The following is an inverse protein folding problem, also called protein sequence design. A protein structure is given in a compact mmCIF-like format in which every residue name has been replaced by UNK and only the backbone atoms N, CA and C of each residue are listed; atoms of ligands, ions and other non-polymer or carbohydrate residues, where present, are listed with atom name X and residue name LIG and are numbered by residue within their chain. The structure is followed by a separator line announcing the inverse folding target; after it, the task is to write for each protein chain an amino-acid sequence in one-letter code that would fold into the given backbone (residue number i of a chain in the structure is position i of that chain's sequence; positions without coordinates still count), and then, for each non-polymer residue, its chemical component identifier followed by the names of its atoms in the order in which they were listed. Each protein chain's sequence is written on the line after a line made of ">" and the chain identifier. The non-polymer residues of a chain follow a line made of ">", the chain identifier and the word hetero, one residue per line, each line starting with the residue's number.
data_IF_778645539566
#
_entry.id   IF_778645539566
#
_cell.length_a   1.000
_cell.length_b   1.000
_cell.length_c   1.000
_cell.angle_alpha   90.00
_cell.angle_beta   90.00
_cell.angle_gamma   90.00
#
_symmetry.space_group_name_H-M   'P 1'
#
loop_
_entity.id
_entity.type
_entity.pdbx_description
1 polymer ?
#
# COMPACT_ATOMS: atom_id res chain seq x y z
N UNK A 1 -8.07 -29.95 5.50
CA UNK A 1 -8.57 -31.38 6.85
C UNK A 1 -7.69 -32.67 6.15
N UNK A 2 -7.51 -32.83 7.20
CA UNK A 2 -6.22 -34.32 6.89
C UNK A 2 -6.42 -35.59 7.22
N UNK A 3 -6.45 -36.62 6.15
CA UNK A 3 -6.68 -37.80 6.97
C UNK A 3 -4.89 -38.15 7.11
N UNK A 4 -4.94 -38.76 8.05
CA UNK A 4 -2.79 -39.07 8.66
C UNK A 4 -2.46 -39.77 7.29
N UNK A 5 -3.20 -40.36 6.74
CA UNK A 5 -2.37 -41.32 5.66
C UNK A 5 -2.25 -40.77 4.87
N UNK A 6 -3.33 -39.66 3.88
CA UNK A 6 -2.23 -39.40 2.94
C UNK A 6 -1.31 -38.31 2.06
N UNK A 7 -1.09 -37.03 3.03
CA UNK A 7 -0.12 -36.31 2.63
C UNK A 7 0.81 -35.70 4.31
N UNK A 8 1.47 -36.94 5.12
CA UNK A 8 2.12 -36.31 6.33
C UNK A 8 2.76 -34.52 5.75
N UNK A 9 3.08 -34.80 5.07
CA UNK A 9 3.76 -33.39 4.17
C UNK A 9 3.48 -31.91 4.58
N UNK A 10 1.70 -31.80 3.89
CA UNK A 10 0.88 -31.07 3.88
C UNK A 10 0.78 -30.06 5.56
N UNK A 11 0.28 -30.92 6.44
CA UNK A 11 -0.24 -30.46 7.65
C UNK A 11 1.02 -29.67 8.37
N UNK A 12 2.08 -30.39 8.73
CA UNK A 12 3.68 -30.15 8.92
C UNK A 12 3.92 -28.61 8.08
N UNK A 13 3.64 -28.45 7.02
CA UNK A 13 3.77 -27.27 6.41
C UNK A 13 2.84 -26.17 7.25
N UNK A 14 1.36 -26.74 7.25
CA UNK A 14 1.06 -25.48 8.30
C UNK A 14 1.20 -25.53 9.52
N UNK A 15 1.92 -26.33 9.84
CA UNK A 15 2.62 -25.97 11.43
C UNK A 15 3.92 -24.77 11.35
N UNK A 16 4.73 -25.29 10.55
CA UNK A 16 5.94 -24.17 10.01
C UNK A 16 5.03 -23.20 10.15
N UNK A 17 3.88 -22.61 9.04
CA UNK A 17 3.32 -21.13 9.02
C UNK A 17 2.75 -21.36 10.15
N UNK A 18 2.27 -21.14 11.09
CA UNK A 18 1.44 -21.21 12.47
C UNK A 18 2.27 -20.64 13.23
N UNK A 19 3.53 -21.51 13.43
CA UNK A 19 4.65 -20.67 14.00
C UNK A 19 5.25 -19.76 13.74
N UNK A 20 5.50 -19.55 12.26
CA UNK A 20 5.62 -18.33 11.93
C UNK A 20 4.77 -17.00 11.88
N UNK A 21 3.58 -17.68 12.00
CA UNK A 21 2.32 -16.31 11.82
C UNK A 21 1.71 -16.19 13.28
N UNK A 22 0.51 -16.41 13.32
CA UNK A 22 -0.45 -15.71 14.19
C UNK A 22 -0.57 -16.45 15.18
N UNK A 23 -0.31 -18.27 14.80
CA UNK A 23 -0.75 -19.49 15.28
C UNK A 23 -2.18 -19.83 14.18
N UNK A 24 -2.27 -21.04 14.97
CA UNK A 24 -3.70 -21.81 14.26
C UNK A 24 -4.13 -23.10 14.67
N UNK A 25 -5.21 -23.58 14.30
CA UNK A 25 -5.77 -24.96 14.76
C UNK A 25 -5.60 -26.00 13.17
N UNK A 26 -5.21 -27.44 13.40
CA UNK A 26 -5.13 -28.31 12.93
C UNK A 26 -6.43 -28.99 13.40
N UNK A 27 -7.30 -30.04 12.47
CA UNK A 27 -8.02 -31.02 13.45
C UNK A 27 -7.44 -32.05 12.74
N UNK A 28 -7.89 -33.36 13.46
CA UNK A 28 -7.86 -34.49 12.96
C UNK A 28 -8.81 -35.46 13.08
N UNK A 29 -9.15 -36.42 12.16
CA UNK A 29 -10.34 -37.11 11.92
C UNK A 29 -11.56 -36.30 11.39
N UNK A 30 -11.47 -35.78 10.47
CA UNK A 30 -12.47 -35.09 9.81
C UNK A 30 -12.12 -35.18 8.55
N UNK A 31 -13.42 -35.62 7.58
CA UNK A 31 -12.96 -35.90 6.26
C UNK A 31 -12.87 -34.43 4.91
N UNK A 32 -12.33 -34.43 4.37
CA UNK A 32 -12.66 -33.27 3.23
C UNK A 32 -14.03 -32.41 3.06
N UNK A 33 -14.90 -32.91 3.30
CA UNK A 33 -16.56 -32.71 3.25
C UNK A 33 -16.92 -32.23 4.33
N UNK A 34 -16.00 -31.97 5.42
CA UNK A 34 -16.11 -31.59 7.02
C UNK A 34 -17.16 -32.16 7.81
N UNK A 35 -16.87 -33.13 7.47
CA UNK A 35 -17.68 -34.87 8.89
C UNK A 35 -16.72 -35.44 9.76
N UNK A 36 -16.97 -35.34 10.83
CA UNK A 36 -16.29 -36.60 11.92
C UNK A 36 -16.10 -37.36 11.03
N UNK A 37 -14.84 -38.04 10.64
CA UNK A 37 -14.85 -39.42 10.62
C UNK A 37 -14.59 -40.33 11.81
N UNK A 38 -13.52 -39.97 12.76
CA UNK A 38 -13.55 -40.54 14.27
C UNK A 38 -11.80 -40.45 13.97
N UNK A 39 -11.09 -40.93 15.16
CA UNK A 39 -9.67 -41.61 14.89
C UNK A 39 -9.88 -42.90 15.51
N UNK A 40 -9.34 -43.88 15.35
CA UNK A 40 -9.70 -45.09 16.26
C UNK A 40 -8.60 -45.02 17.54
N UNK A 41 -7.50 -44.26 17.50
CA UNK A 41 -6.88 -44.74 18.58
C UNK A 41 -6.07 -42.95 18.88
N UNK A 42 -6.80 -41.90 19.43
CA UNK A 42 -6.36 -40.74 19.31
C UNK A 42 -5.17 -40.61 20.73
N UNK A 43 -4.66 -41.57 21.32
CA UNK A 43 -3.44 -41.52 22.21
C UNK A 43 -2.10 -41.79 20.82
N UNK A 44 -2.19 -42.60 20.45
CA UNK A 44 -1.42 -43.49 19.26
C UNK A 44 -1.29 -42.37 18.22
N UNK A 45 -2.40 -41.68 18.02
CA UNK A 45 -2.16 -40.81 17.01
C UNK A 45 -1.55 -39.02 17.21
N UNK A 46 -2.11 -38.53 18.82
CA UNK A 46 -0.87 -37.55 19.22
C UNK A 46 -0.08 -37.97 19.53
N UNK A 47 0.92 -38.76 19.84
CA UNK A 47 2.09 -39.42 20.07
C UNK A 47 3.23 -39.35 18.61
N UNK A 48 1.85 -40.16 17.67
CA UNK A 48 2.71 -40.05 15.89
C UNK A 48 3.22 -38.69 15.12
N UNK A 49 2.21 -37.70 15.99
CA UNK A 49 2.00 -36.21 15.44
C UNK A 49 3.06 -35.57 16.14
N UNK A 50 3.20 -35.70 17.90
CA UNK A 50 4.18 -34.90 18.53
C UNK A 50 5.46 -35.09 17.68
N UNK A 51 6.22 -36.72 17.51
CA UNK A 51 6.75 -37.29 17.10
C UNK A 51 7.52 -36.83 15.89
N UNK A 52 6.71 -36.61 14.82
CA UNK A 52 6.69 -36.35 13.28
C UNK A 52 6.88 -34.00 13.08
N UNK A 53 6.26 -33.58 14.51
CA UNK A 53 6.36 -32.28 14.64
C UNK A 53 7.95 -32.35 14.97
N UNK A 54 8.51 -33.02 16.23
CA UNK A 54 10.07 -33.06 16.56
C UNK A 54 11.00 -33.32 15.80
N UNK A 55 10.44 -34.40 14.71
CA UNK A 55 11.54 -34.54 13.57
C UNK A 55 11.41 -33.89 12.71
N UNK A 56 10.53 -32.92 12.21
CA UNK A 56 10.59 -32.47 10.65
C UNK A 56 10.43 -30.77 11.24
N UNK A 57 10.07 -30.20 12.27
CA UNK A 57 10.17 -28.75 12.61
C UNK A 57 11.69 -28.50 13.22
N UNK A 58 11.67 -27.36 12.74
CA UNK A 58 13.14 -26.56 13.71
C UNK A 58 12.95 -24.87 13.70
N UNK A 59 12.85 -24.38 14.92
CA UNK A 59 13.07 -25.05 15.99
C UNK A 59 11.83 -25.60 16.45
N UNK A 60 11.82 -26.46 17.81
CA UNK A 60 10.68 -26.97 18.08
C UNK A 60 9.99 -25.80 18.41
N UNK A 61 8.35 -25.90 17.85
CA UNK A 61 7.15 -25.07 17.78
C UNK A 61 6.52 -25.33 19.37
N UNK A 62 5.80 -24.53 19.62
CA UNK A 62 5.19 -24.85 21.16
C UNK A 62 3.61 -24.98 20.54
N UNK A 63 2.98 -25.65 20.86
CA UNK A 63 2.20 -26.89 20.52
C UNK A 63 0.66 -27.55 21.37
N UNK A 64 0.16 -27.57 21.45
CA UNK A 64 -0.96 -28.38 22.33
C UNK A 64 -1.42 -29.58 21.36
N UNK A 65 -1.93 -30.75 21.87
CA UNK A 65 -2.93 -31.49 21.66
C UNK A 65 -3.77 -31.92 22.11
N UNK A 66 -5.23 -31.64 22.09
CA UNK A 66 -6.24 -32.04 22.72
C UNK A 66 -7.62 -32.87 22.00
N UNK A 67 -7.60 -33.49 22.52
CA UNK A 67 -8.39 -34.97 22.06
C UNK A 67 -10.00 -33.99 22.52
N UNK A 68 -11.05 -34.50 21.61
CA UNK A 68 -12.53 -33.88 21.30
C UNK A 68 -13.39 -35.32 20.91
N UNK A 69 -14.47 -34.71 21.04
CA UNK A 69 -15.44 -35.52 20.89
C UNK A 69 -16.79 -34.68 20.02
N UNK A 70 -17.03 -35.30 19.00
CA UNK A 70 -18.41 -34.95 18.16
C UNK A 70 -19.04 -35.81 17.72
N UNK A 71 -20.37 -35.71 17.71
CA UNK A 71 -21.07 -37.04 17.17
C UNK A 71 -21.09 -37.99 17.66
N UNK A 72 -20.36 -38.20 18.75
CA UNK A 72 -19.61 -39.97 19.48
C UNK A 72 -18.53 -40.03 18.81
N UNK A 73 -17.98 -39.45 17.82
CA UNK A 73 -16.72 -39.75 16.97
C UNK A 73 -15.15 -39.11 17.63
N UNK A 74 -13.90 -39.95 17.83
CA UNK A 74 -12.90 -39.06 18.83
C UNK A 74 -12.45 -38.24 17.85
N UNK A 75 -11.72 -36.77 17.78
CA UNK A 75 -11.09 -36.01 16.77
C UNK A 75 -9.71 -35.70 17.59
N UNK A 76 -8.87 -35.02 17.30
CA UNK A 76 -7.77 -34.29 17.73
C UNK A 76 -7.79 -33.08 17.21
N UNK A 77 -7.45 -32.06 18.06
CA UNK A 77 -7.36 -30.78 17.63
C UNK A 77 -5.39 -30.52 18.07
N UNK A 78 -4.98 -30.37 16.96
CA UNK A 78 -3.65 -29.30 17.32
C UNK A 78 -3.44 -28.27 17.39
N UNK A 79 -3.28 -27.76 18.57
CA UNK A 79 -3.42 -25.80 18.27
C UNK A 79 -1.72 -25.82 18.54
N UNK A 80 -1.61 -24.66 18.13
CA UNK A 80 -0.13 -24.22 17.61
C UNK A 80 0.13 -23.05 17.63
N UNK A 81 0.62 -22.17 18.50
CA UNK A 81 1.23 -21.28 19.21
C UNK A 81 2.28 -20.29 18.18
N UNK A 82 1.57 -18.59 17.73
CA UNK A 82 2.62 -17.91 17.26
C UNK A 82 4.53 -18.22 18.08
N UNK A 83 5.52 -18.50 17.36
CA UNK A 83 6.74 -19.03 17.91
C UNK A 83 7.55 -17.45 17.94
N UNK A 84 8.49 -17.77 18.73
CA UNK A 84 9.18 -16.74 19.71
C UNK A 84 10.60 -16.92 18.63
N UNK A 85 11.08 -17.68 18.22
CA UNK A 85 12.23 -18.58 17.22
C UNK A 85 12.35 -18.67 16.32
N UNK A 86 11.63 -17.55 15.18
CA UNK A 86 11.36 -17.18 14.18
C UNK A 86 12.29 -17.22 13.05
N UNK A 87 13.22 -17.54 12.02
CA UNK A 87 11.84 -18.87 11.15
C UNK A 87 12.14 -20.08 11.79
N UNK A 88 10.59 -20.88 11.82
CA UNK A 88 10.28 -22.32 12.13
C UNK A 88 10.47 -22.78 11.02
N UNK A 89 11.64 -23.49 10.69
CA UNK A 89 11.96 -24.75 9.61
C UNK A 89 11.08 -25.78 9.58
N UNK A 90 10.28 -26.52 8.36
CA UNK A 90 9.91 -27.69 7.96
C UNK A 90 10.94 -28.54 7.06
N UNK A 91 11.66 -29.37 7.85
CA UNK A 91 12.85 -30.74 7.08
C UNK A 91 11.85 -31.48 6.37
N UNK A 92 12.41 -31.51 5.15
CA UNK A 92 12.02 -33.08 4.44
C UNK A 92 12.76 -33.24 2.99
N UNK A 93 13.93 -33.96 3.11
CA UNK A 93 13.92 -34.65 1.40
C UNK A 93 15.24 -34.32 1.54
N UNK A 94 16.03 -33.60 2.42
CA UNK A 94 17.29 -32.61 2.89
C UNK A 94 17.03 -31.55 2.31
N UNK A 95 15.47 -31.04 2.21
CA UNK A 95 15.44 -29.16 2.13
C UNK A 95 14.76 -28.98 3.14
N UNK A 96 15.15 -27.54 3.66
CA UNK A 96 14.76 -26.80 4.54
C UNK A 96 13.83 -25.59 4.95
N UNK A 97 12.74 -25.33 4.69
CA UNK A 97 12.18 -24.70 3.66
C UNK A 97 11.25 -23.63 5.19
N UNK A 98 11.00 -22.60 4.90
CA UNK A 98 10.15 -21.81 6.54
C UNK A 98 8.79 -21.41 5.23
N UNK A 99 7.78 -21.66 5.83
CA UNK A 99 6.54 -21.86 5.53
C UNK A 99 5.73 -20.41 5.76
N UNK A 100 4.93 -19.26 5.17
CA UNK A 100 4.13 -18.49 6.14
C UNK A 100 2.67 -18.91 5.12
N UNK A 101 1.72 -18.42 6.55
CA UNK A 101 0.37 -18.45 5.63
C UNK A 101 -0.06 -17.47 4.54
N UNK A 102 -0.95 -17.80 3.62
CA UNK A 102 -1.30 -16.64 2.52
C UNK A 102 -3.20 -17.30 2.37
N UNK A 103 -4.11 -16.91 2.94
CA UNK A 103 -5.13 -17.05 2.60
C UNK A 103 -5.29 -18.29 3.60
N UNK A 104 -6.17 -19.54 2.97
CA UNK A 104 -6.23 -20.88 2.94
C UNK A 104 -5.11 -21.87 2.90
N UNK A 105 -3.59 -21.05 2.64
CA UNK A 105 -2.86 -21.71 2.16
C UNK A 105 -1.44 -22.03 2.76
N UNK A 106 -1.02 -22.50 2.89
CA UNK A 106 0.94 -22.85 3.58
C UNK A 106 1.52 -22.44 1.98
N UNK A 107 2.41 -21.38 2.20
CA UNK A 107 3.36 -21.36 0.75
C UNK A 107 4.53 -20.76 1.63
N UNK A 108 5.72 -21.34 0.40
CA UNK A 108 7.42 -21.27 0.77
C UNK A 108 7.17 -19.63 1.25
N UNK A 109 8.19 -19.03 2.19
CA UNK A 109 8.46 -17.78 2.57
C UNK A 109 9.37 -17.28 1.83
N UNK A 110 9.26 -16.33 0.96
CA UNK A 110 10.15 -15.41 -0.02
C UNK A 110 11.44 -15.23 0.54
N UNK A 111 12.32 -14.54 0.74
CA UNK A 111 13.70 -14.65 1.11
C UNK A 111 13.28 -13.31 2.18
N UNK A 112 12.82 -12.07 1.58
CA UNK A 112 12.44 -10.89 2.53
C UNK A 112 11.90 -11.20 3.62
N UNK A 113 10.47 -12.14 3.57
CA UNK A 113 10.01 -12.74 4.36
C UNK A 113 10.79 -13.55 5.48
N UNK A 114 11.62 -14.35 5.32
CA UNK A 114 12.76 -14.97 5.84
C UNK A 114 13.96 -14.23 6.47
N UNK A 115 14.15 -12.91 6.19
CA UNK A 115 14.75 -11.99 6.81
C UNK A 115 13.86 -11.25 8.00
N UNK A 116 13.03 -11.16 7.42
CA UNK A 116 12.07 -10.04 8.16
C UNK A 116 11.86 -11.29 9.74
N UNK A 117 11.19 -12.60 9.82
CA UNK A 117 10.95 -13.83 10.45
C UNK A 117 12.82 -13.98 11.28
N UNK A 118 13.54 -13.61 10.51
CA UNK A 118 15.18 -13.74 11.44
C UNK A 118 15.04 -12.54 12.52
N UNK A 119 14.77 -11.38 11.56
CA UNK A 119 14.68 -10.19 12.55
C UNK A 119 14.12 -10.62 14.27
N UNK A 120 12.74 -10.87 13.67
CA UNK A 120 11.65 -11.14 14.57
C UNK A 120 12.16 -12.29 15.80
N UNK A 121 13.14 -13.27 15.36
CA UNK A 121 13.33 -14.74 16.09
C UNK A 121 14.51 -14.15 16.87
N UNK A 122 15.31 -13.11 16.66
CA UNK A 122 16.49 -12.50 17.17
C UNK A 122 15.91 -11.23 18.17
N UNK A 123 14.69 -10.75 18.30
CA UNK A 123 13.94 -9.64 18.68
C UNK A 123 14.71 -8.43 18.26
N UNK A 124 15.30 -8.27 17.04
CA UNK A 124 15.79 -7.25 16.33
C UNK A 124 14.73 -6.66 15.15
N UNK A 125 14.58 -5.49 14.87
CA UNK A 125 13.87 -5.09 13.80
C UNK A 125 15.21 -4.22 12.55
N UNK A 126 14.68 -3.85 11.34
CA UNK A 126 16.01 -3.05 10.86
C UNK A 126 16.52 -2.11 11.39
N UNK A 127 15.62 -1.02 11.66
CA UNK A 127 15.36 0.21 12.22
C UNK A 127 17.18 -0.26 13.36
N UNK A 128 16.43 -1.26 14.59
CA UNK A 128 17.87 -1.52 15.31
C UNK A 128 19.61 -1.99 14.72
N UNK A 129 19.37 -2.37 13.56
CA UNK A 129 20.72 -2.94 13.17
C UNK A 129 21.56 -1.79 13.53
N UNK A 130 22.90 -2.23 13.94
CA UNK A 130 23.98 -1.05 13.69
C UNK A 130 24.74 -1.29 12.00
N UNK A 131 25.34 -0.14 12.00
CA UNK A 131 26.00 -0.19 10.55
C UNK A 131 27.43 0.30 10.54
N UNK A 132 28.06 -0.42 10.08
CA UNK A 132 29.54 0.15 9.92
C UNK A 132 29.94 2.21 9.73
N UNK A 133 28.68 2.44 9.95
CA UNK A 133 28.62 3.90 9.34
C UNK A 133 28.68 5.17 10.97
N UNK A 134 30.12 5.91 10.80
CA UNK A 134 30.13 5.97 12.20
C UNK A 134 29.57 7.66 12.42
N UNK A 135 28.91 7.96 13.70
CA UNK A 135 28.24 9.36 14.00
C UNK A 135 29.31 10.46 13.15
N UNK A 136 30.24 10.54 14.10
CA UNK A 136 31.06 11.70 13.49
C UNK A 136 31.31 12.26 11.84
N UNK A 137 30.95 11.34 11.43
CA UNK A 137 30.62 11.35 9.38
C UNK A 137 29.52 12.12 8.75
N UNK A 138 28.74 12.13 10.22
CA UNK A 138 27.60 12.37 9.27
C UNK A 138 26.98 13.77 10.35
N UNK A 139 25.73 14.18 9.93
CA UNK A 139 25.17 15.72 10.17
C UNK A 139 23.47 15.06 10.66
N UNK A 140 23.02 15.42 11.57
CA UNK A 140 21.91 15.96 12.34
C UNK A 140 21.09 16.61 12.35
N UNK A 141 21.45 17.83 11.57
CA UNK A 141 21.10 19.98 12.22
C UNK A 141 19.39 19.80 11.79
N UNK A 142 18.90 18.79 10.84
CA UNK A 142 17.12 18.70 10.31
C UNK A 142 16.77 17.96 11.81
N UNK A 143 17.33 16.84 12.33
CA UNK A 143 16.29 15.80 13.73
C UNK A 143 16.82 16.96 14.93
N UNK A 144 18.13 17.30 14.92
CA UNK A 144 18.30 18.68 16.53
C UNK A 144 17.17 19.72 16.55
N UNK A 145 17.26 20.59 15.00
CA UNK A 145 15.78 21.53 15.22
C UNK A 145 14.79 20.90 15.38
N UNK A 146 14.49 20.00 14.52
CA UNK A 146 12.81 19.58 14.72
C UNK A 146 12.57 18.94 15.74
N UNK A 147 13.58 18.36 16.81
CA UNK A 147 13.69 18.19 17.91
C UNK A 147 13.48 19.35 18.89
N UNK A 148 14.08 19.90 19.24
CA UNK A 148 13.93 21.66 19.65
C UNK A 148 12.78 22.21 19.48
N UNK A 149 12.37 22.55 18.39
CA UNK A 149 11.00 23.09 18.00
C UNK A 149 9.56 22.59 18.52
N UNK A 150 9.76 21.45 18.20
CA UNK A 150 9.00 20.62 18.64
C UNK A 150 8.34 20.20 20.54
N UNK A 151 9.63 20.60 21.00
CA UNK A 151 10.00 19.82 22.52
C UNK A 151 10.41 20.67 23.34
N UNK A 152 10.97 21.82 23.20
CA UNK A 152 11.46 23.13 23.42
C UNK A 152 12.81 22.66 24.24
N UNK A 153 13.16 21.36 23.82
CA UNK A 153 14.27 20.62 24.63
C UNK A 153 15.71 20.55 23.58
N UNK A 154 17.08 20.74 23.69
CA UNK A 154 17.70 19.92 22.95
C UNK A 154 18.13 18.87 23.12
N UNK A 155 18.79 18.81 21.32
CA UNK A 155 19.16 17.23 21.53
C UNK A 155 20.66 16.86 22.24
N UNK A 156 20.39 15.93 22.75
CA UNK A 156 21.98 16.09 23.52
C UNK A 156 22.93 15.08 23.31
N UNK A 157 24.08 15.04 23.27
CA UNK A 157 25.01 14.05 22.36
C UNK A 157 24.28 12.38 23.21
N UNK A 158 23.98 12.27 24.68
CA UNK A 158 23.40 11.13 25.11
C UNK A 158 22.04 10.77 24.16
N UNK A 159 21.49 11.57 23.83
CA UNK A 159 20.15 10.93 23.48
C UNK A 159 20.49 9.83 22.23
N UNK A 160 21.37 10.42 21.31
CA UNK A 160 22.09 9.14 20.27
C UNK A 160 22.28 8.12 20.87
N UNK A 161 22.18 7.80 21.66
CA UNK A 161 22.71 6.03 22.40
C UNK A 161 21.42 5.80 22.80
N UNK A 162 20.84 7.19 23.31
CA UNK A 162 19.76 6.59 24.53
C UNK A 162 18.40 6.28 23.76
N UNK A 163 18.35 6.79 22.48
CA UNK A 163 17.08 7.15 21.36
C UNK A 163 17.68 5.69 20.41
N UNK A 164 18.43 4.93 20.41
CA UNK A 164 19.21 3.85 19.76
C UNK A 164 19.31 4.40 17.95
N UNK A 165 19.39 5.85 18.36
CA UNK A 165 20.29 6.01 16.83
C UNK A 165 22.01 5.66 16.77
N UNK A 166 22.79 5.55 17.54
CA UNK A 166 24.15 4.66 17.50
C UNK A 166 23.87 3.90 18.72
N UNK A 167 24.93 3.00 18.39
CA UNK A 167 25.42 1.76 19.38
C UNK A 167 26.29 2.75 20.53
N UNK A 168 26.94 2.08 21.62
CA UNK A 168 28.11 2.38 22.55
C UNK A 168 29.15 2.89 22.01
N UNK A 169 29.45 2.21 20.88
CA UNK A 169 30.63 2.53 20.00
C UNK A 169 31.01 3.73 19.17
N UNK A 170 29.44 4.63 19.07
CA UNK A 170 29.22 5.59 18.19
C UNK A 170 28.86 5.19 16.75
N UNK A 171 28.58 4.11 16.05
CA UNK A 171 27.93 3.71 15.31
C UNK A 171 26.76 3.90 14.75
N UNK A 172 26.60 4.36 13.56
CA UNK A 172 25.12 4.91 13.45
C UNK A 172 24.36 3.42 13.52
N UNK A 173 23.11 2.95 13.93
CA UNK A 173 21.89 2.01 13.46
C UNK A 173 21.09 2.52 11.90
N UNK A 174 20.49 1.22 11.65
CA UNK A 174 19.65 1.98 10.62
C UNK A 174 19.25 2.73 10.54
N UNK A 175 18.67 3.22 11.83
CA UNK A 175 17.29 4.53 12.92
C UNK A 175 18.01 5.31 12.46
N UNK A 176 18.95 5.65 12.75
CA UNK A 176 20.71 6.57 12.80
C UNK A 176 20.65 7.17 11.21
N UNK A 177 20.89 6.15 10.37
CA UNK A 177 20.68 6.13 9.06
C UNK A 177 19.62 7.17 8.30
N UNK A 178 18.37 6.78 9.02
CA UNK A 178 17.38 7.44 8.04
C UNK A 178 17.12 8.68 8.54
N UNK A 179 17.93 9.24 9.49
CA UNK A 179 17.91 10.96 10.52
C UNK A 179 19.36 11.37 9.70
N UNK A 180 19.96 11.08 9.36
CA UNK A 180 20.83 11.53 8.89
C UNK A 180 20.70 12.75 8.30
N UNK A 181 21.41 14.12 7.19
CA UNK A 181 21.11 14.97 6.91
C UNK A 181 21.41 14.68 5.18
N UNK A 182 22.42 13.75 5.10
CA UNK A 182 22.40 13.25 4.35
C UNK A 182 21.50 12.36 3.62
N UNK A 183 21.45 11.21 2.27
CA UNK A 183 20.74 10.39 1.79
C UNK A 183 21.59 9.20 1.84
N UNK A 184 21.50 8.54 3.15
CA UNK A 184 22.64 7.35 2.87
C UNK A 184 21.76 5.86 2.75
N UNK A 185 20.54 5.97 2.99
CA UNK A 185 19.70 4.81 2.73
C UNK A 185 19.06 4.69 1.18
N UNK A 186 19.00 4.43 0.38
CA UNK A 186 18.83 3.91 -0.97
C UNK A 186 17.23 3.96 -0.79
N UNK A 187 16.90 2.93 -0.38
CA UNK A 187 15.21 3.05 -0.52
C UNK A 187 14.46 3.69 0.41
N UNK A 188 14.62 5.05 0.87
CA UNK A 188 14.49 6.19 1.74
C UNK A 188 13.98 6.97 0.78
N UNK A 189 13.08 6.87 -0.08
CA UNK A 189 12.10 7.94 -1.17
C UNK A 189 10.66 8.02 -0.78
N UNK A 190 10.65 9.08 -1.39
CA UNK A 190 8.78 9.09 -1.53
C UNK A 190 8.43 9.81 -2.89
N UNK A 191 7.50 8.67 -3.65
CA UNK A 191 7.40 9.24 -5.33
C UNK A 191 5.86 10.27 -4.98
N UNK A 192 5.63 11.38 -5.30
CA UNK A 192 4.55 12.30 -5.08
C UNK A 192 4.11 12.47 -6.46
N UNK A 193 3.07 11.93 -7.11
CA UNK A 193 2.17 12.87 -8.18
C UNK A 193 0.47 12.91 -8.04
N UNK A 194 0.62 14.22 -8.90
CA UNK A 194 -0.83 14.77 -8.83
C UNK A 194 -1.35 14.37 -10.65
N UNK A 195 -2.12 13.45 -10.42
CA UNK A 195 -3.11 13.40 -11.63
C UNK A 195 -3.99 13.78 -12.12
N UNK A 196 -4.34 13.73 -13.06
CA UNK A 196 -5.05 14.90 -13.62
C UNK A 196 -6.61 13.41 -14.11
N UNK A 197 -7.46 14.25 -12.95
CA UNK A 197 -8.94 13.03 -13.35
C UNK A 197 -8.67 12.19 -12.21
N UNK A 198 -9.44 11.33 -12.54
CA UNK A 198 -9.63 10.43 -11.25
C UNK A 198 -9.09 8.86 -11.55
N UNK A 199 -8.04 8.69 -12.69
CA UNK A 199 -7.41 7.38 -12.36
C UNK A 199 -5.62 7.95 -13.12
N UNK A 200 -4.47 6.83 -12.70
CA UNK A 200 -3.24 7.24 -13.38
C UNK A 200 -3.20 7.10 -14.36
N UNK A 201 -2.35 8.09 -14.91
CA UNK A 201 -1.97 8.00 -16.38
C UNK A 201 -0.69 7.95 -16.65
N UNK A 202 -0.24 8.44 -17.71
CA UNK A 202 1.63 8.47 -18.45
C UNK A 202 1.86 9.78 -17.20
N UNK A 203 3.02 9.58 -16.50
CA UNK A 203 3.52 10.76 -16.11
C UNK A 203 4.00 11.72 -17.06
N UNK A 204 4.08 11.72 -18.25
CA UNK A 204 4.36 12.94 -19.31
C UNK A 204 3.20 13.19 -19.97
N UNK A 205 2.08 12.90 -19.97
CA UNK A 205 0.82 13.44 -20.59
C UNK A 205 -0.20 13.83 -19.37
N UNK A 206 -0.18 13.18 -18.53
CA UNK A 206 -1.42 13.17 -17.56
C UNK A 206 -0.93 13.15 -16.52
N UNK A 207 0.09 13.76 -15.64
CA UNK A 207 0.75 14.00 -14.72
C UNK A 207 0.25 16.02 -14.59
N UNK A 208 -0.10 16.33 -13.23
CA UNK A 208 -0.32 17.65 -13.15
C UNK A 208 0.88 18.14 -12.39
N UNK A 209 1.57 17.18 -11.36
CA UNK A 209 2.77 17.83 -10.77
C UNK A 209 3.52 16.43 -10.24
N UNK A 210 4.47 16.32 -10.26
CA UNK A 210 5.70 15.15 -9.90
C UNK A 210 6.98 15.20 -9.35
N UNK A 211 7.08 14.93 -8.36
CA UNK A 211 8.24 15.00 -7.62
C UNK A 211 8.49 13.91 -6.41
N UNK A 212 9.74 13.59 -6.52
CA UNK A 212 10.32 12.57 -6.33
C UNK A 212 11.11 13.53 -5.28
N UNK A 213 11.03 12.91 -3.66
CA UNK A 213 11.85 12.87 -2.55
C UNK A 213 12.92 11.95 -2.23
N UNK A 214 13.72 12.49 -1.47
CA UNK A 214 15.00 11.58 -0.54
C UNK A 214 15.55 11.54 0.73
N UNK A 215 15.62 10.78 1.09
CA UNK A 215 16.82 10.69 2.09
C UNK A 215 15.80 10.89 3.76
N UNK A 216 16.19 12.24 4.62
CA UNK A 216 15.55 11.96 5.91
C UNK A 216 14.09 12.00 5.90
N UNK A 217 14.14 11.00 6.80
CA UNK A 217 12.70 10.79 7.48
C UNK A 217 11.23 12.26 7.82
N UNK A 218 12.02 13.30 8.27
CA UNK A 218 11.48 14.27 8.56
C UNK A 218 11.66 15.27 7.34
N UNK A 219 12.44 15.23 6.56
CA UNK A 219 12.32 16.15 5.56
C UNK A 219 11.44 15.05 4.17
N UNK A 220 11.35 13.87 4.15
CA UNK A 220 10.10 13.17 3.50
C UNK A 220 8.50 13.36 4.07
N UNK A 221 8.63 13.72 5.62
CA UNK A 221 7.14 13.91 6.11
C UNK A 221 6.70 15.41 5.60
N UNK A 222 7.83 16.07 5.57
CA UNK A 222 7.42 18.04 5.51
C UNK A 222 6.91 17.91 4.29
N UNK A 223 7.74 17.46 3.28
CA UNK A 223 8.16 17.52 1.89
C UNK A 223 6.52 16.59 1.26
N UNK A 224 6.14 15.28 1.66
CA UNK A 224 4.71 15.09 1.33
C UNK A 224 3.64 15.70 2.01
N UNK A 225 3.48 16.26 2.90
CA UNK A 225 2.72 16.97 3.46
C UNK A 225 2.58 18.02 2.63
N UNK A 226 3.51 18.74 2.44
CA UNK A 226 3.52 19.90 1.32
C UNK A 226 3.04 19.48 0.36
N UNK A 227 3.84 18.65 -0.54
CA UNK A 227 2.86 18.29 -1.39
C UNK A 227 1.53 17.93 -2.00
N UNK A 228 0.74 17.26 -0.90
CA UNK A 228 -0.65 17.36 -0.63
C UNK A 228 -0.71 18.74 -0.13
N UNK A 229 -0.79 19.52 0.44
CA UNK A 229 -0.73 20.71 0.60
C UNK A 229 -1.40 21.48 -0.62
N UNK A 230 0.20 21.52 -1.63
CA UNK A 230 0.17 22.34 -2.68
C UNK A 230 -0.45 21.86 -3.98
N UNK A 231 -1.17 20.59 -3.89
CA UNK A 231 -1.94 19.98 -4.99
C UNK A 231 -3.28 20.17 -4.30
N UNK A 232 -3.81 20.78 -3.37
CA UNK A 232 -4.98 20.59 -2.52
C UNK A 232 -5.75 21.92 -2.48
N UNK A 233 -7.13 22.43 -2.94
CA UNK A 233 -7.90 23.46 -2.45
C UNK A 233 -8.31 23.32 -1.38
N UNK A 234 -8.63 24.70 -0.71
CA UNK A 234 -8.69 25.31 0.28
C UNK A 234 -10.27 26.01 0.43
N UNK A 235 -11.35 25.73 -0.19
CA UNK A 235 -12.64 26.26 -0.72
C UNK A 235 -13.01 27.27 0.96
N UNK A 236 -13.90 27.90 0.48
CA UNK A 236 -14.02 28.93 1.68
C UNK A 236 -15.70 29.10 1.57
N UNK A 237 -16.94 29.32 2.56
CA UNK A 237 -17.94 30.31 2.70
C UNK A 237 -17.80 31.35 3.40
N UNK A 238 -18.61 32.56 2.80
CA UNK A 238 -17.95 34.06 3.60
C UNK A 238 -19.73 34.12 4.47
N UNK A 239 -19.83 33.68 6.06
CA UNK A 239 -20.70 34.08 6.40
C UNK A 239 -20.72 35.96 6.92
N UNK A 240 -21.80 36.09 7.35
CA UNK A 240 -21.69 37.74 7.63
C UNK A 240 -20.70 37.98 8.62
N UNK A 241 -19.93 37.32 9.57
CA UNK A 241 -19.41 37.97 10.45
C UNK A 241 -17.86 37.23 10.29
N UNK A 242 -17.38 36.09 9.57
CA UNK A 242 -16.27 35.09 9.46
C UNK A 242 -16.36 34.44 8.12
N UNK A 243 -15.01 33.91 8.46
CA UNK A 243 -15.08 32.92 6.82
C UNK A 243 -14.97 31.40 7.80
N UNK A 244 -15.50 30.55 6.96
CA UNK A 244 -15.27 29.07 7.35
C UNK A 244 -14.35 28.66 6.19
N UNK A 245 -13.48 27.94 6.48
CA UNK A 245 -12.04 27.62 4.94
C UNK A 245 -12.99 25.57 5.52
N UNK A 246 -12.83 25.86 4.16
CA UNK A 246 -13.40 24.09 3.71
C UNK A 246 -12.19 23.71 2.71
N UNK A 247 -11.02 22.98 4.11
CA UNK A 247 -10.29 22.47 3.54
C UNK A 247 -10.81 20.58 2.54
N UNK A 248 -9.79 20.59 1.16
CA UNK A 248 -10.07 19.03 0.51
C UNK A 248 -9.69 17.66 1.86
N UNK A 249 -9.03 18.28 2.89
CA UNK A 249 -8.59 16.67 3.61
C UNK A 249 -7.92 17.70 4.76
N UNK A 250 -8.49 16.77 6.31
CA UNK A 250 -7.76 16.84 7.19
C UNK A 250 -6.21 16.63 7.81
N UNK A 251 -5.57 18.32 7.56
CA UNK A 251 -4.11 18.39 7.76
C UNK A 251 -3.70 17.03 8.89
N UNK A 252 -4.13 16.92 9.74
CA UNK A 252 -3.85 16.16 11.02
C UNK A 252 -4.46 14.33 10.65
N UNK A 253 -5.47 14.21 9.51
CA UNK A 253 -5.63 12.57 9.27
C UNK A 253 -4.26 12.81 8.04
N UNK A 254 -4.09 13.57 7.28
CA UNK A 254 -2.72 13.42 6.35
C UNK A 254 -1.56 13.18 7.23
N UNK A 255 -0.92 14.07 7.79
CA UNK A 255 0.09 14.12 8.69
C UNK A 255 -0.16 12.99 9.38
N UNK A 256 -0.92 11.81 10.05
CA UNK A 256 -0.91 10.54 10.73
C UNK A 256 -0.90 9.59 9.80
N UNK A 257 -1.11 9.74 8.55
CA UNK A 257 -1.16 8.79 7.22
C UNK A 257 0.15 9.12 6.83
N UNK A 258 0.77 10.30 6.70
CA UNK A 258 2.53 10.15 6.12
C UNK A 258 3.23 9.22 7.33
N UNK A 259 2.99 9.71 8.89
CA UNK A 259 3.70 8.99 9.43
C UNK A 259 3.69 7.74 9.85
N UNK A 260 2.57 7.43 9.49
CA UNK A 260 2.24 5.61 9.30
C UNK A 260 2.96 5.08 8.35
N UNK A 261 2.96 5.72 6.97
CA UNK A 261 3.46 5.39 5.95
C UNK A 261 5.15 5.36 5.77
N UNK A 262 5.60 6.31 6.66
CA UNK A 262 7.09 6.44 7.40
C UNK A 262 7.49 5.08 8.03
N UNK A 263 6.73 5.21 9.43
CA UNK A 263 6.91 4.35 10.65
C UNK A 263 6.71 3.07 10.29
N UNK A 264 5.77 2.46 9.34
CA UNK A 264 5.70 0.98 9.35
C UNK A 264 5.97 0.69 7.67
N UNK A 265 6.73 1.45 6.85
CA UNK A 265 7.39 1.26 5.63
C UNK A 265 8.75 -0.06 6.40
N UNK A 266 8.12 -1.58 5.09
CA UNK A 266 9.18 -2.28 5.20
C UNK A 266 11.00 -1.78 4.57
N UNK A 267 11.69 -1.71 5.13
CA UNK A 267 12.64 -0.78 5.03
C UNK A 267 13.87 -2.27 4.51
N UNK A 268 13.56 -3.78 4.77
CA UNK A 268 14.03 -4.51 3.74
C UNK A 268 13.81 -4.75 2.59
N UNK A 269 12.73 -4.53 2.32
CA UNK A 269 12.17 -4.62 0.54
C UNK A 269 12.64 -3.47 -0.12
N UNK A 270 13.73 -3.90 -1.14
CA UNK A 270 14.44 -2.84 -1.77
C UNK A 270 13.52 -2.83 -3.02
N UNK A 271 13.50 -1.91 -4.18
CA UNK A 271 12.87 -1.29 -5.34
C UNK A 271 11.25 -0.75 -5.36
N UNK A 272 11.09 -0.72 -3.84
CA UNK A 272 9.92 -0.18 -3.60
C UNK A 272 10.05 0.87 -2.68
N UNK A 273 9.37 1.98 -2.98
CA UNK A 273 9.03 3.71 -2.30
C UNK A 273 7.66 3.76 -1.81
N UNK A 274 7.57 5.17 -0.95
CA UNK A 274 6.39 5.25 -0.78
C UNK A 274 5.91 6.10 -1.88
N UNK A 275 4.85 5.87 -1.88
CA UNK A 275 4.02 6.93 -3.27
C UNK A 275 2.63 7.55 -2.66
N UNK A 276 2.59 9.02 -3.05
CA UNK A 276 1.12 9.48 -2.80
C UNK A 276 0.73 9.67 -4.15
N UNK A 277 -0.59 9.53 -4.42
CA UNK A 277 -1.02 9.39 -5.73
C UNK A 277 -2.41 10.58 -5.96
N UNK A 278 -2.13 11.35 -5.97
CA UNK A 278 -3.82 12.43 -5.87
C UNK A 278 -3.97 12.70 -7.07
N UNK A 279 -5.68 12.38 -6.61
CA UNK A 279 -6.31 12.22 -7.83
C UNK A 279 -7.54 13.92 -7.55
N UNK A 280 -8.58 13.94 -8.60
CA UNK A 280 -9.36 15.05 -8.07
C UNK A 280 -10.45 14.48 -7.09
N UNK A 281 -10.84 13.49 -6.80
CA UNK A 281 -11.27 12.82 -5.85
C UNK A 281 -10.84 12.17 -4.43
N UNK A 282 -9.77 12.35 -4.65
CA UNK A 282 -9.10 11.28 -3.22
C UNK A 282 -7.05 11.65 -3.31
N UNK A 283 -7.18 11.36 -2.35
CA UNK A 283 -5.00 11.08 -2.06
C UNK A 283 -5.13 9.68 -1.71
N UNK A 284 -4.33 9.04 -2.21
CA UNK A 284 -3.45 7.39 -1.93
C UNK A 284 -2.42 7.18 -1.30
N UNK A 285 -2.07 7.05 -0.10
CA UNK A 285 -0.38 6.95 0.66
C UNK A 285 0.07 5.61 0.25
N UNK A 286 0.42 4.95 -0.59
CA UNK A 286 0.70 3.51 -0.91
C UNK A 286 2.56 3.56 0.41
N UNK A 287 2.49 2.96 0.61
CA UNK A 287 4.00 2.32 1.45
C UNK A 287 4.19 1.20 1.77
N UNK A 288 5.61 0.56 1.18
CA UNK A 288 5.79 -1.11 1.30
C UNK A 288 5.50 -1.69 2.64
N UNK A 289 5.34 -3.10 2.72
CA UNK A 289 5.27 -3.95 3.21
C UNK A 289 3.90 -4.16 4.03
N UNK A 290 3.23 -5.05 3.59
CA UNK A 290 1.81 -5.19 4.19
C UNK A 290 1.52 -5.33 5.90
N UNK A 291 0.36 -6.16 6.31
CA UNK A 291 0.28 -5.82 7.99
C UNK A 291 1.20 -6.50 8.88
N UNK A 292 2.12 -5.56 10.00
CA UNK A 292 3.37 -6.27 10.49
C UNK A 292 2.51 -7.72 11.39
N UNK A 293 3.23 -8.64 11.07
CA UNK A 293 2.87 -9.58 11.69
C UNK A 293 1.67 -10.64 10.85
N UNK A 294 1.34 -10.02 9.70
CA UNK A 294 0.54 -10.60 8.78
C UNK A 294 -1.21 -10.48 8.74
N UNK A 295 -1.83 -11.42 7.92
CA UNK A 295 -3.16 -10.86 7.74
C UNK A 295 -3.61 -9.61 6.82
N UNK A 296 -4.66 -9.30 6.63
CA UNK A 296 -5.20 -7.88 5.87
C UNK A 296 -5.54 -7.16 6.62
N UNK A 297 -5.73 -5.84 6.54
CA UNK A 297 -6.52 -4.76 7.21
C UNK A 297 -7.76 -5.07 7.03
N UNK A 298 -8.56 -5.43 5.76
CA UNK A 298 -9.84 -5.69 5.55
C UNK A 298 -10.32 -7.04 6.34
N UNK A 299 -9.89 -7.29 7.31
CA UNK A 299 -10.37 -8.75 7.97
C UNK A 299 -10.10 -8.02 9.51
N UNK A 300 -9.77 -6.85 9.61
CA UNK A 300 -9.53 -6.48 11.32
C UNK A 300 -10.77 -4.89 11.36
N UNK A 301 -11.25 -5.20 12.44
CA UNK A 301 -11.96 -3.90 12.90
C UNK A 301 -10.82 -3.24 13.50
N UNK A 302 -10.87 -1.82 12.99
CA UNK A 302 -9.56 -0.87 12.68
C UNK A 302 -9.63 -0.24 14.43
N UNK A 303 -10.91 -0.41 15.52
CA UNK A 303 -10.72 0.21 16.44
C UNK A 303 -10.23 -1.19 17.98
N UNK A 304 -10.07 -2.46 17.02
CA UNK A 304 -9.44 -3.64 17.72
C UNK A 304 -8.32 -3.60 17.60
N UNK A 305 -7.62 -3.09 16.57
CA UNK A 305 -6.09 -3.09 16.18
C UNK A 305 -5.38 -2.87 16.74
N UNK A 306 -4.34 -3.63 17.34
CA UNK A 306 -3.22 -3.31 18.30
C UNK A 306 -2.09 -2.73 17.97
N UNK A 307 -1.29 -2.34 18.24
CA UNK A 307 -0.34 -0.87 18.05
C UNK A 307 1.23 -2.12 18.32
N UNK A 308 1.65 -2.37 16.58
CA UNK A 308 2.54 -3.10 16.40
C UNK A 308 3.58 -2.50 15.22
N UNK A 309 4.78 -2.25 15.78
CA UNK A 309 5.21 -1.53 15.41
C UNK A 309 6.51 -2.39 14.33
N UNK A 310 6.53 -1.94 13.04
CA UNK A 310 7.83 -2.56 12.50
C UNK A 310 9.24 -2.12 12.96
N UNK A 311 9.21 -0.54 12.79
CA UNK A 311 10.60 0.38 12.90
C UNK A 311 10.64 0.81 14.65
N UNK A 312 10.71 0.57 15.49
CA UNK A 312 10.16 0.70 17.07
C UNK A 312 10.86 2.05 17.63
N UNK A 313 12.06 2.21 16.85
CA UNK A 313 13.37 3.13 17.15
C UNK A 313 13.04 3.91 17.01
N UNK A 314 12.30 4.30 15.03
CA UNK A 314 11.59 5.48 14.54
C UNK A 314 10.79 5.87 14.99
N UNK A 315 9.51 5.26 15.31
CA UNK A 315 8.39 4.94 15.89
C UNK A 315 8.32 6.47 17.12
N UNK A 316 9.63 5.48 18.13
CA UNK A 316 9.71 6.23 19.42
C UNK A 316 10.33 7.34 18.90
N UNK A 317 10.91 7.74 18.16
CA UNK A 317 11.53 9.03 18.15
C UNK A 317 10.33 9.77 17.43
N UNK A 318 9.86 9.88 16.44
CA UNK A 318 8.46 10.45 16.12
C UNK A 318 7.32 10.52 17.27
N UNK A 319 7.52 10.01 18.41
CA UNK A 319 6.42 9.76 19.53
C UNK A 319 6.87 10.82 20.13
N UNK A 320 8.25 10.93 20.39
CA UNK A 320 8.90 11.75 20.80
C UNK A 320 8.78 13.56 20.56
N UNK A 321 9.35 13.42 19.34
CA UNK A 321 9.04 14.49 18.70
C UNK A 321 7.36 15.37 18.38
N UNK A 322 6.29 14.31 19.24
CA UNK A 322 5.00 14.39 19.41
C UNK A 322 4.56 14.58 17.87
N UNK A 323 4.52 13.82 16.65
CA UNK A 323 4.06 12.99 15.49
C UNK A 323 3.22 12.09 15.70
N UNK A 324 3.02 11.58 16.70
CA UNK A 324 2.05 9.97 16.92
C UNK A 324 2.17 10.58 18.33
N UNK A 325 1.21 9.49 18.46
CA UNK A 325 0.45 8.71 20.16
C UNK A 325 0.99 7.32 20.06
N UNK A 326 1.56 6.97 21.22
CA UNK A 326 1.60 5.40 21.58
C UNK A 326 0.35 4.49 21.49
N UNK A 327 -0.48 5.00 21.51
CA UNK A 327 -1.74 3.84 21.97
C UNK A 327 -2.62 2.71 20.95
N UNK A 328 -1.69 2.88 19.44
CA UNK A 328 -2.22 2.52 18.26
C UNK A 328 -3.86 2.92 17.89
N UNK A 329 -3.98 4.37 18.04
CA UNK A 329 -4.95 5.47 17.79
C UNK A 329 -5.06 5.82 16.17
N UNK A 330 -3.75 5.11 15.43
CA UNK A 330 -3.26 5.98 14.11
C UNK A 330 -4.49 6.31 13.12
N UNK A 331 -4.72 5.30 12.87
CA UNK A 331 -6.01 4.85 12.00
C UNK A 331 -7.24 5.62 12.42
N UNK A 332 -7.77 5.15 13.67
CA UNK A 332 -8.75 5.96 13.77
C UNK A 332 -8.85 7.38 14.06
N UNK A 333 -7.45 7.76 14.38
CA UNK A 333 -7.30 9.54 14.20
C UNK A 333 -7.31 9.86 13.10
N UNK A 334 -6.65 9.27 11.97
CA UNK A 334 -7.31 9.70 10.85
C UNK A 334 -9.23 9.66 10.24
N UNK A 335 -9.57 8.73 11.02
CA UNK A 335 -11.09 8.22 10.52
C UNK A 335 -11.90 10.14 11.50
N UNK A 336 -11.39 9.98 12.85
CA UNK A 336 -11.77 11.36 13.63
C UNK A 336 -11.35 12.39 12.97
N UNK A 337 -10.66 12.60 12.81
CA UNK A 337 -10.03 14.12 12.32
C UNK A 337 -10.73 14.25 10.56
N UNK A 338 -10.93 13.18 9.67
CA UNK A 338 -11.47 13.45 8.50
C UNK A 338 -13.04 13.77 8.68
N UNK A 339 -13.85 12.89 9.84
CA UNK A 339 -15.13 13.49 10.31
C UNK A 339 -15.39 14.89 10.49
N UNK A 340 -14.86 15.52 11.60
CA UNK A 340 -14.69 17.19 11.85
C UNK A 340 -14.09 17.88 10.65
N UNK A 341 -14.44 17.52 9.06
CA UNK A 341 -13.93 18.27 7.95
C UNK A 341 -15.94 19.23 8.01
N UNK A 342 -16.00 20.14 7.35
CA UNK A 342 -17.08 20.84 7.07
C UNK A 342 -17.31 20.03 5.55
N UNK A 343 -18.57 19.42 5.73
CA UNK A 343 -19.39 18.68 4.48
C UNK A 343 -18.64 17.17 4.40
N UNK A 344 -18.17 16.80 6.13
CA UNK A 344 -18.09 15.34 5.93
C UNK A 344 -19.41 14.38 5.53
N UNK A 345 -19.43 13.71 4.93
CA UNK A 345 -20.50 12.82 5.07
C UNK A 345 -19.94 11.40 5.25
N UNK A 346 -20.20 10.26 5.53
CA UNK A 346 -19.84 8.80 5.01
C UNK A 346 -19.07 8.28 4.38
N UNK A 347 -19.54 8.52 3.30
CA UNK A 347 -19.05 8.52 1.70
C UNK A 347 -18.03 9.24 1.31
N UNK A 348 -17.47 9.95 2.38
CA UNK A 348 -15.95 10.52 2.45
C UNK A 348 -15.10 9.49 3.85
N UNK A 349 -15.56 8.76 4.18
CA UNK A 349 -14.75 7.95 5.12
C UNK A 349 -13.20 7.66 4.65
N UNK A 350 -12.45 7.96 5.23
CA UNK A 350 -11.19 7.18 5.22
C UNK A 350 -11.55 5.71 4.59
N UNK A 351 -10.72 4.83 3.67
CA UNK A 351 -10.47 3.51 2.93
C UNK A 351 -9.21 2.76 3.86
N UNK A 352 -8.88 1.91 4.44
CA UNK A 352 -7.64 1.40 4.22
C UNK A 352 -7.75 -0.50 3.64
N UNK A 353 -6.38 -0.58 2.73
CA UNK A 353 -6.11 -1.39 2.73
C UNK A 353 -4.67 -2.16 2.78
N UNK A 354 -4.62 -3.31 2.43
CA UNK A 354 -3.18 -3.93 2.33
C UNK A 354 -3.30 -4.96 2.00
N UNK A 355 -2.32 -5.67 1.28
CA UNK A 355 -1.70 -6.79 0.59
C UNK A 355 -0.49 -7.30 1.61
N UNK A 356 -0.12 -8.51 0.83
CA UNK A 356 1.03 -9.07 1.46
C UNK A 356 2.34 -8.14 1.37
N UNK A 357 2.43 -7.21 0.34
CA UNK A 357 3.89 -6.47 -0.11
C UNK A 357 3.15 -4.64 0.38
N UNK A 358 1.84 -4.49 0.40
CA UNK A 358 1.89 -2.89 0.66
C UNK A 358 1.04 -2.50 1.59
N UNK A 359 0.87 -1.21 2.00
CA UNK A 359 -0.58 -0.68 3.03
C UNK A 359 -0.94 0.53 2.56
N UNK A 360 -2.39 0.99 1.98
CA UNK A 360 -2.49 1.80 1.37
C UNK A 360 -3.95 2.65 2.08
N UNK A 361 -3.42 4.36 2.66
CA UNK A 361 -4.34 4.71 3.02
C UNK A 361 -5.09 5.50 2.02
N UNK A 362 -6.56 5.89 2.23
CA UNK A 362 -7.05 6.40 0.77
C UNK A 362 -7.93 7.78 1.98
N UNK A 363 -7.49 8.92 1.37
CA UNK A 363 -8.30 10.13 2.04
C UNK A 363 -9.45 10.65 1.00
N UNK A 364 -10.42 10.70 1.36
CA UNK A 364 -11.14 11.12 0.14
C UNK A 364 -11.73 12.49 0.00
N UNK A 365 -11.58 13.09 -1.07
CA UNK A 365 -11.83 15.09 -0.73
C UNK A 365 -13.37 15.15 -0.28
N UNK A 366 -13.41 16.01 0.37
CA UNK A 366 -14.61 16.15 1.70
C UNK A 366 -15.33 17.18 0.16
N UNK A 367 -14.66 17.78 -0.59
CA UNK A 367 -15.54 19.01 -1.18
C UNK A 367 -15.33 18.14 -3.15
N UNK A 368 -15.18 17.51 -3.14
CA UNK A 368 -15.41 16.71 -4.21
C UNK A 368 -16.94 16.51 -4.09
N UNK A 369 -17.82 17.23 -5.20
CA UNK A 369 -19.50 16.93 -5.57
C UNK A 369 -19.67 15.36 -6.82
N UNK A 370 -19.46 14.27 -6.45
CA UNK A 370 -20.04 13.27 -7.66
C UNK A 370 -21.29 13.61 -8.31
N UNK A 371 -22.06 14.47 -7.56
CA UNK A 371 -22.99 14.75 -8.82
C UNK A 371 -22.84 16.02 -9.30
N UNK A 372 -22.39 16.81 -8.87
CA UNK A 372 -21.35 18.49 -9.07
C UNK A 372 -20.63 17.98 -10.32
N UNK A 373 -19.57 17.42 -9.82
CA UNK A 373 -18.30 17.34 -10.87
C UNK A 373 -18.15 16.11 -11.91
N UNK A 374 -19.45 15.57 -11.64
CA UNK A 374 -19.89 14.84 -12.95
C UNK A 374 -20.74 15.46 -14.21
N UNK A 375 -21.20 16.16 -13.97
CA UNK A 375 -21.54 17.82 -14.62
C UNK A 375 -20.48 18.72 -15.09
N UNK A 376 -19.50 19.01 -14.29
CA UNK A 376 -18.15 19.79 -14.29
C UNK A 376 -17.37 19.27 -15.34
N UNK A 377 -17.22 17.77 -15.22
CA UNK A 377 -16.49 16.65 -15.90
C UNK A 377 -16.88 16.66 -17.08
N UNK A 378 -17.90 16.36 -17.25
CA UNK A 378 -19.03 16.68 -18.44
C UNK A 378 -19.29 18.03 -18.87
N UNK A 379 -19.32 19.02 -18.76
CA UNK A 379 -19.01 20.27 -18.86
C UNK A 379 -17.37 20.54 -18.96
N UNK A 380 -16.43 20.12 -18.48
CA UNK A 380 -15.29 20.69 -18.65
C UNK A 380 -14.49 19.56 -19.50
N UNK A 381 -15.03 18.75 -20.05
CA UNK A 381 -15.40 17.77 -21.30
C UNK A 381 -16.06 18.04 -22.24
N UNK A 382 -17.11 19.08 -21.99
CA UNK A 382 -18.31 19.61 -23.05
C UNK A 382 -18.10 21.00 -22.93
N UNK A 383 -17.03 21.78 -22.08
CA UNK A 383 -16.33 23.09 -22.68
C UNK A 383 -14.95 23.32 -22.24
N UNK A 384 -14.27 22.15 -22.01
CA UNK A 384 -13.19 22.07 -23.51
C UNK A 384 -14.31 22.02 -24.47
N UNK A 385 -15.66 22.56 -24.69
CA UNK A 385 -15.16 23.47 -26.60
C UNK A 385 -13.69 22.93 -27.01
N UNK A 386 -13.96 21.48 -27.45
CA UNK A 386 -12.49 21.36 -28.21
C UNK A 386 -12.69 22.49 -28.83
N UNK A 387 -11.73 23.51 -29.05
CA UNK A 387 -11.37 24.70 -29.92
C UNK A 387 -10.92 23.57 -31.03
N UNK A 388 -11.83 22.92 -31.47
CA UNK A 388 -11.30 22.08 -32.84
C UNK A 388 -10.23 22.48 -33.43
N UNK A 389 -9.17 21.43 -33.10
CA UNK A 389 -7.98 22.30 -33.71
C UNK A 389 -8.01 22.16 -34.96
N UNK A 390 -7.38 23.13 -35.45
CA UNK A 390 -7.68 24.24 -37.09
C UNK A 390 -7.99 22.79 -37.94
N UNK A 391 -6.98 21.34 -37.39
CA UNK A 391 -6.87 20.62 -38.40
C UNK A 391 -8.25 19.52 -38.15
N UNK A 392 -8.70 19.42 -36.82
CA UNK A 392 -10.00 18.60 -36.71
C UNK A 392 -11.73 19.58 -37.77
N UNK A 393 -11.29 21.50 -37.41
CA UNK A 393 -12.62 21.74 -37.97
C UNK A 393 -12.18 21.36 -39.56
N UNK A 394 -10.84 21.21 -40.14
CA UNK A 394 -10.62 21.01 -41.85
C UNK A 394 -10.98 19.79 -42.03
N UNK A 395 -10.86 18.51 -41.13
CA UNK A 395 -11.53 17.12 -41.51
C UNK A 395 -13.13 17.30 -41.62
N UNK A 396 -13.93 17.58 -40.83
CA UNK A 396 -15.17 17.58 -40.39
C UNK A 396 -15.85 18.82 -42.17
N UNK A 397 -15.33 19.96 -42.29
CA UNK A 397 -15.43 20.56 -43.36
C UNK A 397 -15.37 19.74 -44.86
N UNK A 398 -14.41 19.05 -44.69
CA UNK A 398 -13.97 18.29 -45.87
C UNK A 398 -15.41 16.70 -45.89
N UNK A 399 -15.37 16.26 -44.66
CA UNK A 399 -15.80 15.63 -44.65
C UNK A 399 -17.11 14.80 -44.96
N UNK A 400 -17.87 15.95 -45.32
CA UNK A 400 -19.36 16.70 -45.70
C UNK A 400 -19.91 15.51 -46.79
N UNK A 401 -19.14 14.78 -47.52
CA UNK A 401 -19.04 13.81 -48.34
C UNK A 401 -17.78 12.84 -48.06
N UNK A 402 -18.44 11.23 -48.06
CA UNK A 402 -17.39 10.37 -47.77
C UNK A 402 -15.77 10.09 -48.10
N UNK A 403 -14.76 10.21 -46.74
CA UNK A 403 -13.29 10.89 -47.58
C UNK A 403 -12.93 9.84 -46.79
N UNK A 404 -11.70 8.98 -47.64
CA UNK A 404 -10.94 8.02 -46.86
C UNK A 404 -10.01 8.52 -46.08
N UNK A 405 -8.89 7.45 -45.36
CA UNK A 405 -7.67 8.39 -44.35
C UNK A 405 -6.56 9.11 -45.22
N UNK A 406 -6.63 8.44 -46.44
CA UNK A 406 -5.56 8.98 -47.38
C UNK A 406 -5.83 10.37 -47.91
N UNK A 407 -6.93 10.06 -48.32
CA UNK A 407 -7.57 11.90 -48.83
C UNK A 407 -7.58 13.05 -47.64
N UNK A 408 -8.05 12.31 -46.49
CA UNK A 408 -8.19 13.44 -45.35
C UNK A 408 -6.57 13.76 -44.85
N UNK A 409 -5.06 12.71 -44.69
CA UNK A 409 -4.35 12.74 -44.68
C UNK A 409 -3.96 14.19 -45.06
N UNK A 410 -3.90 13.86 -46.73
CA UNK A 410 -3.61 14.88 -48.05
C UNK A 410 -4.08 16.14 -47.82
N UNK A 411 -5.17 16.04 -47.39
CA UNK A 411 -5.64 17.78 -47.23
C UNK A 411 -5.69 18.48 -46.21
N UNK A 412 -5.31 17.45 -45.12
CA UNK A 412 -4.45 18.46 -43.66
C UNK A 412 -2.89 18.03 -44.51
N UNK A 413 -2.48 18.00 -44.83
CA UNK A 413 -0.89 18.06 -44.98
C UNK A 413 0.26 17.02 -43.72
N UNK A 414 -0.64 15.93 -44.01
CA UNK A 414 -0.14 14.65 -43.03
C UNK A 414 0.49 14.16 -43.75
N UNK A 415 1.92 13.81 -43.76
CA UNK A 415 2.41 12.31 -44.51
C UNK A 415 2.44 11.20 -43.63
N UNK A 416 2.40 10.89 -42.70
CA UNK A 416 2.21 10.12 -41.45
C UNK A 416 1.11 9.24 -41.10
N UNK A 417 0.29 8.42 -42.15
CA UNK A 417 -1.26 8.23 -41.95
C UNK A 417 -1.25 7.59 -40.10
N UNK A 418 -0.91 6.87 -39.92
CA UNK A 418 -0.98 6.07 -38.90
C UNK A 418 -0.81 7.21 -37.38
N UNK A 419 -0.27 8.01 -37.31
CA UNK A 419 -0.07 9.31 -36.36
C UNK A 419 -1.31 10.32 -36.69
N UNK A 420 -1.55 10.42 -37.85
CA UNK A 420 -2.69 11.53 -37.97
C UNK A 420 -3.99 10.33 -37.84
N UNK A 421 -4.21 9.49 -37.66
CA UNK A 421 -5.36 8.74 -37.53
C UNK A 421 -5.82 8.41 -35.98
N UNK A 422 -4.93 8.49 -35.46
CA UNK A 422 -4.91 8.26 -33.96
C UNK A 422 -5.04 9.65 -33.25
N UNK A 423 -4.17 10.95 -33.41
CA UNK A 423 -4.57 12.47 -32.92
C UNK A 423 -5.47 13.07 -33.29
N UNK A 424 -6.22 12.56 -35.21
CA UNK A 424 -6.80 13.58 -35.49
C UNK A 424 -8.55 13.03 -35.96
N UNK A 425 -8.26 12.03 -36.26
CA UNK A 425 -9.66 11.14 -36.75
C UNK A 425 -10.23 10.21 -35.53
N UNK A 426 -9.21 9.35 -34.72
CA UNK A 426 -10.30 8.60 -33.73
C UNK A 426 -11.38 9.42 -32.55
N UNK A 427 -10.41 10.75 -31.98
CA UNK A 427 -11.27 11.37 -31.41
C UNK A 427 -12.37 12.03 -31.86
N UNK A 428 -12.36 12.38 -33.51
CA UNK A 428 -13.50 12.73 -33.81
C UNK A 428 -14.95 11.44 -34.01
N UNK A 429 -14.15 10.67 -34.31
CA UNK A 429 -14.83 8.93 -33.76
C UNK A 429 -15.44 9.32 -32.89
N UNK A 430 -14.60 9.28 -31.63
CA UNK A 430 -15.09 8.88 -30.23
C UNK A 430 -16.12 10.06 -29.63
N UNK A 431 -16.29 11.25 -30.44
CA UNK A 431 -16.40 12.33 -29.89
C UNK A 431 -17.81 12.42 -30.95
N UNK A 432 -18.39 11.31 -31.83
CA UNK A 432 -19.24 11.11 -32.51
C UNK A 432 -19.79 12.21 -33.46
N UNK A 433 -18.61 12.98 -34.01
CA UNK A 433 -18.48 14.46 -35.38
C UNK A 433 -18.39 13.03 -36.16
N UNK A 434 -17.64 12.12 -35.98
CA UNK A 434 -17.43 11.46 -38.08
C UNK A 434 -17.92 10.17 -37.44
N UNK A 435 -18.49 9.81 -38.05
CA UNK A 435 -18.60 8.83 -38.49
C UNK A 435 -18.03 7.54 -39.63
N UNK A 436 -17.75 6.29 -39.72
CA UNK A 436 -17.49 5.00 -40.57
C UNK A 436 -18.41 4.63 -41.58
N UNK A 437 -18.36 5.20 -42.73
CA UNK A 437 -19.50 3.98 -43.67
C UNK A 437 -19.29 2.64 -43.63
N UNK A 438 -18.15 2.05 -43.12
CA UNK A 438 -18.46 0.48 -43.04
C UNK A 438 -18.11 0.21 -41.53
N UNK A 439 -18.66 0.53 -39.98
CA UNK A 439 -18.30 0.30 -39.14
C UNK A 439 -18.66 -1.25 -38.70
N UNK A 440 -18.29 -2.25 -39.59
CA UNK A 440 -18.54 -3.60 -39.11
C UNK A 440 -17.16 -4.29 -39.86
N UNK A 441 -16.43 -3.07 -40.61
CA UNK A 441 -15.18 -3.64 -40.99
C UNK A 441 -14.38 -2.39 -40.92
N UNK A 442 -13.34 -2.03 -39.80
CA UNK A 442 -13.16 -0.74 -39.62
C UNK A 442 -11.39 -0.58 -39.97
N UNK A 443 -11.16 -2.01 -40.71
CA UNK A 443 -9.76 -2.12 -41.55
C UNK A 443 -10.02 -2.06 -42.79
N UNK A 444 -11.41 -2.31 -43.60
CA UNK A 444 -11.72 -2.43 -44.80
C UNK A 444 -10.70 -1.51 -45.44
N UNK A 445 -10.49 -1.59 -46.68
CA UNK A 445 -9.61 -0.77 -48.22
C UNK A 445 -10.63 0.26 -48.47
N UNK A 446 -11.93 0.34 -48.32
CA UNK A 446 -12.85 1.22 -48.93
C UNK A 446 -13.03 1.79 -47.87
N UNK A 447 -12.81 1.48 -46.70
CA UNK A 447 -13.54 2.45 -45.62
C UNK A 447 -13.51 4.15 -45.63
N UNK A 448 -14.45 5.13 -45.39
CA UNK A 448 -14.74 6.33 -45.75
C UNK A 448 -14.95 6.90 -44.39
N UNK A 449 -14.93 8.39 -44.28
CA UNK A 449 -15.61 8.90 -42.97
C UNK A 449 -16.23 10.08 -43.45
N UNK A 450 -17.22 9.87 -42.79
CA UNK A 450 -18.26 11.11 -42.87
C UNK A 450 -18.56 12.34 -41.89
N UNK A 451 -18.64 13.19 -41.76
CA UNK A 451 -18.99 13.93 -40.82
C UNK A 451 -20.54 13.83 -40.90
N UNK A 452 -21.06 13.94 -39.09
CA UNK A 452 -22.33 14.19 -38.48
C UNK A 452 -23.07 15.10 -38.47
N UNK A 453 -23.74 15.28 -39.14
CA UNK A 453 -24.96 16.54 -38.88
C UNK A 453 -25.55 16.74 -37.97
N UNK A 454 -25.52 17.72 -36.79
CA UNK A 454 -26.35 17.53 -35.76
C UNK A 454 -27.70 18.46 -36.35
N UNK A 455 -28.39 17.84 -36.06
CA UNK A 455 -29.92 18.82 -36.20
C UNK A 455 -30.32 19.48 -35.17
#
# INVERSE_FOLDING_TARGET
>A
MLSKQKKPKSWLKSVSSFSNGFGGTLFFGISDDRKPIGLSDVQKDAEAISRLIKERITPLPQFILKPLQEDGKNLLALEVSPGRSTPYYYKADGVMEAYIRVGNESVIAPDYIVNELILKGTNQSFDTLTTDAAKKDYSFTLLEATYLERTGLRFEPSDYVSFGLTDKNGLLTNAGKLMTDQHTVYNSRMFCTRWNGLEKGSIFDDALDDKEYEGNLIYLLKSGSEFIRNNSKVRFVKKAQYRVDKPDYAERAVTEALVNALIHRDYIVLGSEIHIDMFDDRVEITSPGGMFGGGSIQEYDIYSIRSMRRNPVIADLFHRMKYMERRGSGLRKIVSETEKLPGYTEAYKPEFSSTATDFRVILKNVNYNLEGDAHQVIHQVTHQVIELSTVSKQILAFCTTPKSKKELAVFCGFKDLRNFTLKHINPLLESGQLEMTIPDKPKSRNQKYITVRSE
#
